data_IF_069837905450
#
_entry.id   IF_069837905450
#
_cell.length_a   1.000
_cell.length_b   1.000
_cell.length_c   1.000
_cell.angle_alpha   90.00
_cell.angle_beta   90.00
_cell.angle_gamma   90.00
#
_symmetry.space_group_name_H-M   'P 1'
#
loop_
_entity.id
_entity.type
_entity.pdbx_description
1 polymer ?
#
# COMPACT_ATOMS: atom_id res chain seq x y z
N UNK A 1 -10.47 -8.47 23.57
CA UNK A 1 -11.52 -8.70 24.29
C UNK A 1 -12.01 -7.14 24.51
N UNK A 2 -10.90 -5.98 25.31
CA UNK A 2 -10.91 -4.73 26.02
C UNK A 2 -10.59 -3.81 24.51
N UNK A 3 -9.42 -3.95 23.69
CA UNK A 3 -9.37 -3.50 22.55
C UNK A 3 -10.51 -3.23 21.45
N UNK A 4 -11.09 -4.36 20.86
CA UNK A 4 -12.01 -4.93 20.32
C UNK A 4 -13.57 -4.29 21.09
N UNK A 5 -13.54 -4.16 21.85
CA UNK A 5 -14.54 -3.06 22.81
C UNK A 5 -14.60 -1.94 22.91
N UNK A 6 -13.44 -1.05 22.50
CA UNK A 6 -13.14 0.25 22.19
C UNK A 6 -13.21 0.35 20.81
N UNK A 7 -12.54 -0.37 20.32
CA UNK A 7 -12.90 0.15 19.13
C UNK A 7 -14.26 -0.27 18.52
N UNK A 8 -14.75 -1.28 18.62
CA UNK A 8 -16.44 -1.09 17.89
C UNK A 8 -16.78 0.39 18.94
N UNK A 9 -16.69 0.41 20.43
CA UNK A 9 -17.76 1.58 20.55
C UNK A 9 -17.19 2.74 20.15
N UNK A 10 -15.79 3.05 19.49
CA UNK A 10 -15.12 4.28 18.38
C UNK A 10 -15.91 4.20 17.17
N UNK A 11 -16.13 3.26 16.60
CA UNK A 11 -16.88 3.17 14.96
C UNK A 11 -18.22 3.73 15.79
N UNK A 12 -19.09 3.09 16.80
CA UNK A 12 -20.73 3.39 16.68
C UNK A 12 -20.36 5.01 17.20
N UNK A 13 -19.98 5.24 18.33
CA UNK A 13 -19.82 6.34 18.58
C UNK A 13 -19.23 7.40 17.59
N UNK A 14 -18.32 7.12 16.95
CA UNK A 14 -17.94 8.01 15.51
C UNK A 14 -18.83 7.93 14.39
N UNK A 15 -20.18 7.04 14.37
CA UNK A 15 -21.74 7.69 13.13
C UNK A 15 -20.60 6.84 11.84
N UNK A 16 -19.94 5.75 12.48
CA UNK A 16 -19.21 4.84 11.39
C UNK A 16 -20.64 3.63 10.96
N UNK A 17 -21.24 3.40 12.41
CA UNK A 17 -22.30 2.46 12.31
C UNK A 17 -23.44 3.06 12.33
N UNK A 18 -23.89 3.88 10.97
CA UNK A 18 -25.50 3.68 10.97
C UNK A 18 -26.32 2.74 11.60
N UNK A 19 -27.29 3.36 12.75
CA UNK A 19 -28.45 2.72 13.43
C UNK A 19 -29.35 2.90 12.62
N UNK A 20 -29.96 1.72 11.71
CA UNK A 20 -30.87 1.81 10.73
C UNK A 20 -30.76 2.60 9.64
N UNK A 21 -29.53 1.77 8.92
CA UNK A 21 -30.07 2.66 6.90
C UNK A 21 -31.01 1.00 6.68
N UNK A 22 -31.98 1.73 5.78
CA UNK A 22 -33.10 0.57 5.34
C UNK A 22 -32.28 -0.72 4.64
N UNK A 23 -32.43 -1.55 5.31
CA UNK A 23 -31.69 -3.43 4.56
C UNK A 23 -31.95 -2.92 2.91
N UNK A 24 -31.14 -3.03 2.23
CA UNK A 24 -30.83 -3.60 1.09
C UNK A 24 -31.55 -5.20 1.17
N UNK A 25 -32.70 -4.86 0.12
CA UNK A 25 -33.29 -6.41 0.56
C UNK A 25 -32.14 -7.75 0.12
N UNK A 26 -32.26 -8.32 1.63
CA UNK A 26 -31.52 -9.39 1.37
C UNK A 26 -31.41 -10.31 0.88
N UNK A 27 -30.66 -10.67 -0.27
CA UNK A 27 -30.86 -11.99 -0.84
C UNK A 27 -30.64 -13.21 0.18
N UNK A 28 -31.68 -14.25 0.14
CA UNK A 28 -31.82 -14.60 0.93
C UNK A 28 -30.60 -16.06 1.01
N UNK A 29 -29.70 -15.94 2.44
CA UNK A 29 -28.97 -16.77 2.53
C UNK A 29 -28.84 -18.02 1.78
N UNK A 30 -30.11 -18.78 1.12
CA UNK A 30 -29.94 -20.00 0.30
C UNK A 30 -29.65 -19.56 -0.73
N UNK A 31 -30.03 -18.66 -1.57
CA UNK A 31 -29.29 -18.04 -2.96
C UNK A 31 -28.09 -17.85 -2.98
N UNK A 32 -26.95 -17.44 -2.33
CA UNK A 32 -26.13 -17.70 -2.23
C UNK A 32 -24.73 -18.92 -1.94
N UNK A 33 -25.50 -19.93 -1.45
CA UNK A 33 -25.15 -21.06 -0.97
C UNK A 33 -25.24 -21.86 -1.72
N UNK A 34 -26.06 -21.37 -2.99
CA UNK A 34 -25.95 -22.57 -4.38
C UNK A 34 -24.97 -22.40 -5.38
N UNK A 35 -24.18 -21.20 -4.98
CA UNK A 35 -23.16 -20.67 -5.77
C UNK A 35 -21.59 -21.89 -5.53
N UNK A 36 -21.47 -22.16 -4.30
CA UNK A 36 -20.55 -22.46 -3.63
C UNK A 36 -20.29 -24.06 -4.04
N UNK A 37 -19.12 -24.67 -4.03
CA UNK A 37 -19.15 -26.21 -4.11
C UNK A 37 -19.42 -26.34 -2.55
N UNK A 38 -19.82 -27.42 -2.59
CA UNK A 38 -19.51 -28.16 -1.16
C UNK A 38 -18.34 -28.13 -1.00
N UNK A 39 -17.95 -28.15 0.92
CA UNK A 39 -16.69 -28.21 0.85
C UNK A 39 -15.47 -29.60 0.77
N UNK A 40 -14.46 -29.55 0.36
CA UNK A 40 -13.80 -30.76 0.50
C UNK A 40 -14.09 -31.51 1.81
N UNK A 41 -14.50 -32.70 2.20
CA UNK A 41 -14.54 -33.48 3.01
C UNK A 41 -13.45 -33.72 4.00
N UNK A 42 -13.57 -33.38 5.62
CA UNK A 42 -12.88 -33.20 6.54
C UNK A 42 -12.31 -31.93 6.34
N UNK A 43 -12.16 -30.83 5.89
CA UNK A 43 -11.86 -29.67 5.86
C UNK A 43 -12.70 -28.85 6.91
N UNK A 44 -12.07 -28.41 8.04
CA UNK A 44 -13.35 -27.43 8.80
C UNK A 44 -12.43 -26.34 9.09
N UNK A 45 -11.18 -26.05 8.75
CA UNK A 45 -10.85 -24.54 9.37
C UNK A 45 -9.54 -24.18 7.93
N UNK A 46 -9.66 -23.06 7.96
CA UNK A 46 -8.08 -22.46 6.94
C UNK A 46 -7.56 -21.27 7.91
N UNK A 47 -6.43 -21.53 7.60
CA UNK A 47 -5.41 -20.44 8.13
C UNK A 47 -4.43 -19.78 7.67
N UNK A 48 -5.06 -18.03 7.67
CA UNK A 48 -4.28 -17.58 7.03
C UNK A 48 -3.61 -16.61 7.77
N UNK A 49 -1.98 -16.73 6.89
CA UNK A 49 -0.81 -15.76 7.87
C UNK A 49 -1.26 -14.24 7.54
N UNK A 50 -0.91 -13.28 8.48
CA UNK A 50 -1.02 -12.02 7.95
C UNK A 50 0.21 -11.48 8.72
N UNK A 51 0.13 -10.19 8.41
CA UNK A 51 0.52 -8.43 9.38
C UNK A 51 -0.22 -8.14 10.73
N UNK A 52 0.25 -7.71 11.33
CA UNK A 52 -1.14 -7.40 12.54
C UNK A 52 -1.16 -5.57 12.30
N UNK A 53 -2.38 -5.69 11.77
CA UNK A 53 -3.26 -4.38 11.92
C UNK A 53 -4.59 -4.41 11.28
N UNK A 54 -5.26 -3.49 11.25
CA UNK A 54 -6.46 -3.61 10.97
C UNK A 54 -7.36 -4.09 9.78
N UNK A 55 -6.64 -4.06 8.49
CA UNK A 55 -7.06 -4.88 7.37
C UNK A 55 -7.20 -6.28 7.93
N UNK A 56 -6.16 -7.04 8.32
CA UNK A 56 -6.19 -8.05 9.16
C UNK A 56 -7.46 -8.64 10.41
N UNK A 57 -7.65 -7.69 10.84
CA UNK A 57 -9.29 -7.91 11.42
C UNK A 57 -10.11 -7.79 11.11
N UNK A 58 -10.57 -7.03 10.26
CA UNK A 58 -11.39 -7.05 8.67
C UNK A 58 -11.30 -8.28 7.97
N UNK A 59 -10.39 -8.55 7.30
CA UNK A 59 -10.33 -10.11 6.84
C UNK A 59 -10.88 -11.33 7.98
N UNK A 60 -10.61 -11.48 9.43
CA UNK A 60 -11.09 -12.49 10.37
C UNK A 60 -12.54 -11.96 10.30
N UNK A 61 -13.01 -10.77 9.78
CA UNK A 61 -14.74 -10.57 10.08
C UNK A 61 -15.38 -10.96 8.37
N UNK A 62 -14.52 -10.61 7.27
CA UNK A 62 -14.79 -11.60 6.40
C UNK A 62 -14.76 -13.54 6.27
N UNK A 63 -14.23 -13.81 7.12
CA UNK A 63 -13.74 -15.40 7.12
C UNK A 63 -15.24 -15.91 8.37
N UNK A 64 -15.40 -15.10 9.06
CA UNK A 64 -16.62 -15.14 9.80
C UNK A 64 -17.44 -15.50 8.84
N UNK A 65 -17.75 -14.26 8.01
CA UNK A 65 -18.87 -14.63 7.04
C UNK A 65 -18.89 -15.93 6.36
N UNK A 66 -17.77 -15.93 5.79
CA UNK A 66 -17.60 -17.42 5.61
C UNK A 66 -17.63 -18.56 6.07
N UNK A 67 -17.60 -18.83 7.44
CA UNK A 67 -18.05 -19.68 7.98
C UNK A 67 -19.33 -20.03 8.17
N UNK A 68 -20.28 -18.80 8.29
CA UNK A 68 -21.66 -18.49 8.40
C UNK A 68 -22.47 -19.50 7.37
N UNK A 69 -21.92 -19.44 5.97
CA UNK A 69 -22.08 -19.76 4.89
C UNK A 69 -21.54 -21.33 4.48
N UNK A 70 -20.82 -21.57 5.16
CA UNK A 70 -20.10 -22.65 4.64
C UNK A 70 -19.84 -23.89 5.46
N UNK A 71 -19.52 -23.54 7.00
CA UNK A 71 -19.74 -24.25 8.00
C UNK A 71 -17.69 -24.51 7.80
N UNK A 72 -17.04 -23.49 7.54
CA UNK A 72 -15.29 -23.66 7.51
C UNK A 72 -15.46 -22.30 8.03
N UNK A 73 -14.81 -22.58 9.45
CA UNK A 73 -13.65 -21.62 10.22
C UNK A 73 -12.75 -21.33 9.34
N UNK A 74 -12.63 -19.97 9.18
CA UNK A 74 -11.41 -18.94 8.90
C UNK A 74 -10.35 -18.65 9.93
N UNK A 75 -9.31 -18.51 10.12
CA UNK A 75 -8.57 -18.08 10.90
C UNK A 75 -7.63 -17.34 10.87
N UNK A 76 -7.31 -16.21 10.69
CA UNK A 76 -6.74 -14.82 10.58
C UNK A 76 -5.23 -14.80 11.55
N UNK A 77 -4.18 -15.37 11.02
CA UNK A 77 -3.16 -15.70 12.13
C UNK A 77 -2.43 -14.52 12.14
N UNK A 78 -2.17 -13.60 13.30
CA UNK A 78 -1.62 -12.13 13.12
C UNK A 78 -0.37 -12.61 13.18
N UNK A 79 0.70 -11.40 12.49
CA UNK A 79 2.47 -11.04 13.33
C UNK A 79 2.66 -9.78 13.41
N UNK A 80 3.41 -9.10 14.39
CA UNK A 80 3.95 -8.28 14.31
C UNK A 80 4.60 -8.02 13.15
N UNK A 81 4.73 -6.33 12.41
CA UNK A 81 5.03 -6.32 10.87
C UNK A 81 6.38 -6.67 11.11
N UNK A 82 7.25 -6.23 11.92
CA UNK A 82 9.10 -6.82 11.88
C UNK A 82 9.65 -7.67 12.14
N UNK A 83 8.32 -8.62 12.39
CA UNK A 83 8.67 -10.36 12.55
C UNK A 83 7.86 -10.58 11.46
N UNK A 84 7.13 -10.65 10.73
CA UNK A 84 6.30 -11.36 10.09
C UNK A 84 6.65 -11.54 8.81
N UNK A 85 7.66 -11.42 8.06
CA UNK A 85 8.48 -11.86 7.22
C UNK A 85 9.93 -13.03 7.37
N UNK A 86 10.01 -12.49 8.54
CA UNK A 86 10.77 -13.70 8.89
C UNK A 86 10.31 -14.79 9.77
N UNK A 87 8.96 -14.92 9.85
CA UNK A 87 8.56 -15.66 10.76
C UNK A 87 8.04 -16.81 9.08
N UNK A 88 8.00 -16.04 8.39
CA UNK A 88 7.07 -16.70 7.12
C UNK A 88 8.19 -17.43 6.17
N UNK A 89 9.29 -16.54 6.21
CA UNK A 89 10.43 -17.00 5.46
C UNK A 89 10.47 -18.67 6.28
N UNK A 90 10.77 -18.38 7.51
CA UNK A 90 11.15 -19.72 8.28
C UNK A 90 10.36 -21.17 8.03
N UNK A 91 8.88 -20.91 8.28
CA UNK A 91 8.04 -21.79 8.16
C UNK A 91 8.21 -22.44 6.82
N UNK A 92 8.10 -21.27 5.59
CA UNK A 92 8.41 -21.79 4.23
C UNK A 92 10.03 -22.74 3.91
N UNK A 93 10.74 -22.44 4.90
CA UNK A 93 12.07 -23.16 4.37
C UNK A 93 11.90 -24.66 5.20
N UNK A 94 11.54 -24.39 6.02
CA UNK A 94 10.56 -25.79 6.36
C UNK A 94 9.75 -26.85 5.92
N UNK A 95 9.29 -25.99 4.77
CA UNK A 95 8.16 -26.73 4.06
C UNK A 95 6.93 -26.83 5.08
N UNK A 96 6.76 -26.35 6.33
CA UNK A 96 5.12 -26.35 6.81
C UNK A 96 4.13 -25.93 6.34
N UNK A 97 3.28 -26.32 7.17
CA UNK A 97 1.67 -26.59 6.76
C UNK A 97 0.98 -25.98 8.15
N UNK A 98 1.54 -25.09 8.42
CA UNK A 98 0.93 -24.09 9.64
C UNK A 98 -0.38 -23.32 9.33
N UNK A 99 0.11 -22.79 8.61
CA UNK A 99 -1.07 -22.04 7.37
C UNK A 99 -1.44 -22.92 5.69
N UNK A 100 -2.71 -22.24 5.36
CA UNK A 100 -2.81 -22.79 3.63
C UNK A 100 -2.29 -21.83 3.16
N UNK A 101 -2.68 -20.22 3.57
CA UNK A 101 -3.00 -19.22 2.76
C UNK A 101 -2.00 -18.37 3.54
N UNK A 102 -0.95 -16.94 2.32
CA UNK A 102 -0.55 -16.19 3.43
C UNK A 102 -1.05 -15.14 2.55
N UNK A 103 -1.12 -13.51 3.25
CA UNK A 103 -1.75 -12.33 2.65
C UNK A 103 -0.42 -11.76 2.91
N UNK A 104 0.98 -12.17 1.94
CA UNK A 104 2.01 -11.67 1.63
C UNK A 104 2.32 -10.49 0.62
N UNK A 105 3.36 -9.93 1.36
CA UNK A 105 4.14 -8.43 0.90
C UNK A 105 3.85 -8.59 -0.34
N UNK A 106 3.89 -7.98 -1.91
CA UNK A 106 4.30 -8.10 -2.94
C UNK A 106 5.94 -7.98 -3.32
N UNK A 107 6.76 -7.94 -2.40
CA UNK A 107 7.94 -7.57 -2.38
C UNK A 107 8.48 -9.25 -2.14
N UNK A 108 7.88 -10.20 -1.65
CA UNK A 108 7.78 -11.03 -1.49
C UNK A 108 7.86 -12.35 -2.77
N UNK A 109 6.68 -11.77 -3.63
CA UNK A 109 6.20 -12.79 -4.36
C UNK A 109 7.09 -13.53 -5.94
N UNK A 110 8.11 -12.61 -5.93
CA UNK A 110 9.20 -13.08 -6.84
C UNK A 110 10.16 -14.58 -6.32
N UNK A 111 10.57 -13.92 -4.56
CA UNK A 111 11.15 -14.89 -3.85
C UNK A 111 10.22 -16.43 -3.88
N UNK A 112 9.04 -15.92 -3.31
CA UNK A 112 8.36 -17.56 -3.33
C UNK A 112 7.61 -18.11 -4.01
N UNK A 113 7.87 -17.69 -5.22
CA UNK A 113 6.87 -18.45 -6.64
C UNK A 113 8.11 -19.21 -6.75
N UNK A 114 9.81 -18.20 -6.89
CA UNK A 114 10.53 -19.24 -7.73
C UNK A 114 11.38 -20.79 -6.62
N UNK A 115 10.78 -19.60 -5.36
CA UNK A 115 11.47 -21.23 -4.81
C UNK A 115 10.67 -22.03 -4.11
N UNK A 116 9.32 -21.82 -4.88
CA UNK A 116 7.96 -23.31 -4.48
C UNK A 116 7.19 -22.97 -3.93
N UNK A 117 7.05 -21.97 -2.67
CA UNK A 117 6.44 -21.95 -1.65
C UNK A 117 5.18 -21.41 -1.96
N UNK A 118 4.81 -20.68 -2.86
CA UNK A 118 3.43 -20.80 -3.61
C UNK A 118 3.00 -21.82 -4.41
N UNK A 119 1.35 -21.75 -3.88
CA UNK A 119 1.17 -23.09 -5.22
C UNK A 119 0.82 -21.84 -6.80
N UNK A 120 0.84 -22.42 -8.07
CA UNK A 120 0.33 -21.97 -8.91
C UNK A 120 -0.82 -21.68 -8.98
N UNK A 121 -1.66 -20.72 -9.50
CA UNK A 121 -2.85 -20.34 -9.60
C UNK A 121 -3.26 -19.62 -11.12
N UNK A 122 -2.47 -20.07 -11.77
CA UNK A 122 -2.82 -19.11 -13.36
C UNK A 122 -4.06 -20.00 -13.67
N UNK A 123 -4.15 -21.32 -13.92
CA UNK A 123 -5.31 -22.19 -14.20
C UNK A 123 -6.58 -21.39 -13.53
N UNK A 124 -6.95 -21.79 -11.76
CA UNK A 124 -7.49 -21.62 -11.51
C UNK A 124 -8.24 -19.85 -11.37
N UNK A 125 -7.37 -18.87 -11.63
CA UNK A 125 -7.54 -17.51 -11.72
C UNK A 125 -8.10 -17.42 -13.11
N UNK A 126 -7.68 -17.85 -14.04
CA UNK A 126 -7.93 -17.45 -15.47
C UNK A 126 -9.50 -18.35 -15.83
N UNK A 127 -9.61 -19.79 -15.15
CA UNK A 127 -10.77 -20.63 -15.84
C UNK A 127 -11.98 -19.87 -14.70
N UNK A 128 -11.79 -19.37 -13.52
CA UNK A 128 -13.19 -18.81 -12.93
C UNK A 128 -13.07 -17.40 -13.57
N UNK A 129 -12.27 -16.92 -14.04
CA UNK A 129 -12.33 -15.32 -14.35
C UNK A 129 -11.98 -14.57 -13.31
N UNK A 130 -11.84 -14.76 -12.82
CA UNK A 130 -11.49 -13.93 -10.86
C UNK A 130 -10.61 -13.19 -11.14
N UNK A 131 -9.32 -13.20 -11.82
CA UNK A 131 -8.51 -12.49 -12.17
C UNK A 131 -8.42 -11.20 -12.87
N UNK A 132 -9.86 -11.27 -13.86
CA UNK A 132 -10.35 -9.72 -14.54
C UNK A 132 -11.16 -8.97 -13.55
N UNK A 133 -11.25 -9.36 -12.17
CA UNK A 133 -12.54 -8.75 -11.08
C UNK A 133 -11.41 -6.95 -10.46
N UNK A 134 -10.09 -7.40 -10.85
CA UNK A 134 -9.31 -6.86 -9.93
C UNK A 134 -9.01 -5.76 -10.95
N UNK A 135 -7.88 -4.57 -10.45
CA UNK A 135 -7.54 -3.68 -11.40
C UNK A 135 -6.16 -4.63 -11.97
N UNK A 136 -5.78 -4.21 -13.24
CA UNK A 136 -4.77 -4.92 -14.29
C UNK A 136 -3.41 -4.51 -12.85
N UNK A 137 -3.15 -3.48 -12.34
CA UNK A 137 -1.69 -3.34 -12.14
C UNK A 137 -1.70 -3.53 -10.78
N UNK A 138 -2.77 -4.21 -10.09
CA UNK A 138 -2.51 -5.02 -8.57
C UNK A 138 -2.65 -6.88 -8.66
N UNK A 139 -3.33 -7.40 -9.98
CA UNK A 139 -2.77 -8.45 -10.49
C UNK A 139 -1.76 -8.67 -11.17
N UNK A 140 -0.72 -8.12 -11.70
CA UNK A 140 0.53 -8.19 -12.20
C UNK A 140 1.71 -7.38 -11.16
N UNK A 141 1.11 -6.72 -10.66
CA UNK A 141 2.28 -6.98 -8.70
C UNK A 141 1.66 -7.34 -7.74
N UNK A 142 0.80 -7.93 -7.63
CA UNK A 142 0.14 -9.07 -6.36
C UNK A 142 -0.31 -10.68 -7.05
N UNK A 143 0.00 -10.46 -8.01
CA UNK A 143 -0.47 -11.94 -8.63
C UNK A 143 1.02 -12.48 -9.75
N UNK A 144 1.35 -11.87 -10.36
CA UNK A 144 2.09 -12.28 -11.51
C UNK A 144 3.44 -12.22 -11.63
N UNK A 145 4.14 -13.60 -11.77
CA UNK A 145 5.45 -13.66 -11.74
C UNK A 145 6.24 -14.49 -12.85
N UNK A 146 7.07 -14.41 -13.15
CA UNK A 146 7.89 -13.12 -13.73
C UNK A 146 6.65 -12.49 -14.48
N UNK A 147 7.34 -11.14 -14.48
CA UNK A 147 6.74 -9.81 -14.79
C UNK A 147 6.20 -10.10 -16.40
N UNK A 148 4.63 -10.05 -16.34
CA UNK A 148 4.38 -10.38 -17.99
C UNK A 148 4.27 -11.55 -18.61
N UNK A 149 4.44 -13.09 -18.06
CA UNK A 149 4.68 -14.22 -18.12
C UNK A 149 3.22 -14.72 -18.22
N UNK A 150 1.69 -14.37 -17.69
CA UNK A 150 0.93 -14.66 -17.18
C UNK A 150 0.82 -15.87 -16.49
N UNK A 151 1.89 -16.02 -15.60
CA UNK A 151 1.60 -16.97 -14.58
C UNK A 151 1.21 -16.08 -13.41
N UNK A 152 0.27 -16.78 -12.47
CA UNK A 152 0.00 -16.13 -11.08
C UNK A 152 0.04 -17.24 -10.17
N UNK A 153 0.46 -15.94 -9.05
CA UNK A 153 1.12 -17.00 -7.91
C UNK A 153 0.18 -16.33 -7.00
N UNK A 154 -0.59 -15.26 -6.79
CA UNK A 154 -1.37 -14.77 -5.54
C UNK A 154 -2.58 -14.16 -6.23
N UNK A 155 -3.74 -13.98 -5.89
CA UNK A 155 -4.92 -13.24 -5.71
C UNK A 155 -5.06 -11.93 -5.09
N UNK A 156 -4.97 -10.43 -5.85
CA UNK A 156 -5.19 -9.48 -5.17
C UNK A 156 -5.92 -8.80 -3.80
N UNK A 157 -5.63 -8.59 -2.75
CA UNK A 157 -6.43 -8.49 -1.64
C UNK A 157 -6.39 -7.15 -0.85
N UNK A 158 -5.47 -7.09 -1.10
CA UNK A 158 -4.76 -5.04 0.05
C UNK A 158 -4.23 -4.16 -1.09
N UNK A 159 -5.45 -3.25 -1.28
CA UNK A 159 -4.47 -2.62 -2.66
C UNK A 159 -3.99 -1.40 -1.96
N UNK A 160 -3.34 -1.08 -0.95
CA UNK A 160 -3.08 -0.01 -0.55
C UNK A 160 -1.79 0.93 -1.53
N UNK A 161 -1.71 1.87 -1.26
CA UNK A 161 -0.69 2.69 -2.22
C UNK A 161 -0.74 4.08 -1.34
N UNK A 162 0.48 4.75 -1.63
CA UNK A 162 1.12 6.38 -1.56
C UNK A 162 -0.26 7.35 -1.73
N UNK A 163 -0.25 8.09 -0.82
CA UNK A 163 -0.99 9.29 -1.36
C UNK A 163 -1.05 10.67 -0.20
N UNK A 164 -1.63 11.68 0.12
CA UNK A 164 -1.10 12.75 0.36
C UNK A 164 -2.49 13.49 1.50
N UNK A 165 -2.33 13.79 2.37
CA UNK A 165 -3.43 14.21 3.17
C UNK A 165 -2.54 15.90 3.13
N UNK A 166 -3.76 16.63 3.55
CA UNK A 166 -3.27 18.54 3.61
C UNK A 166 -4.84 19.22 4.66
N UNK A 167 -3.57 19.95 4.89
CA UNK A 167 -4.61 21.29 6.01
C UNK A 167 -5.53 22.10 5.03
N UNK A 168 -6.97 21.81 5.00
CA UNK A 168 -7.71 22.77 4.41
C UNK A 168 -7.64 23.82 4.65
N UNK A 169 -7.69 24.21 6.11
CA UNK A 169 -8.04 25.27 7.07
C UNK A 169 -6.85 26.21 6.42
N UNK A 170 -5.76 25.87 6.30
CA UNK A 170 -4.60 26.73 5.72
C UNK A 170 -4.89 27.06 4.13
N UNK A 171 -5.03 25.96 3.35
CA UNK A 171 -5.18 26.09 2.12
C UNK A 171 -6.35 27.21 2.02
N UNK A 172 -7.03 26.98 2.36
CA UNK A 172 -8.67 27.85 2.16
C UNK A 172 -8.85 29.24 2.75
N UNK A 173 -7.53 29.39 4.01
CA UNK A 173 -7.74 30.65 4.30
C UNK A 173 -7.62 31.56 3.32
N UNK A 174 -8.41 32.69 3.06
CA UNK A 174 -8.22 33.35 1.80
C UNK A 174 -7.23 34.66 2.14
N UNK A 175 -6.35 35.43 3.48
CA UNK A 175 -4.81 35.94 3.76
C UNK A 175 -3.91 34.84 3.35
N UNK A 176 -3.79 33.71 3.04
CA UNK A 176 -2.56 32.54 2.96
C UNK A 176 -3.02 32.39 1.13
N UNK A 177 -4.33 32.50 0.58
CA UNK A 177 -4.84 32.32 -0.40
C UNK A 177 -4.15 33.48 -1.16
N UNK A 178 -4.54 34.52 -0.81
CA UNK A 178 -4.05 35.87 -1.26
C UNK A 178 -2.01 36.05 -1.09
N UNK A 179 -1.47 35.56 0.00
CA UNK A 179 0.20 36.07 0.08
C UNK A 179 0.30 34.70 -0.94
N UNK A 180 -0.03 33.42 -0.98
CA UNK A 180 0.72 32.56 -2.05
C UNK A 180 0.43 33.34 -3.61
N UNK A 181 -0.56 33.58 -3.69
CA UNK A 181 -0.85 33.88 -4.86
C UNK A 181 0.36 35.06 -5.59
N UNK A 182 0.25 36.24 -4.39
CA UNK A 182 1.42 37.29 -4.24
C UNK A 182 2.50 36.50 -4.78
N UNK A 183 3.12 35.81 -4.15
CA UNK A 183 4.72 35.33 -3.90
C UNK A 183 4.91 33.95 -5.13
N UNK A 184 3.75 33.29 -5.69
CA UNK A 184 4.28 32.26 -6.46
C UNK A 184 3.78 32.55 -7.69
N UNK A 185 2.50 33.59 -8.40
CA UNK A 185 1.92 33.45 -9.44
C UNK A 185 0.72 33.12 -10.02
N UNK A 186 0.32 31.71 -8.99
CA UNK A 186 -0.91 31.14 -9.61
C UNK A 186 -1.73 30.80 -7.91
N UNK A 187 -3.07 29.83 -7.72
CA UNK A 187 -3.92 30.26 -7.17
C UNK A 187 -3.47 28.87 -5.84
N UNK A 188 -3.12 29.04 -4.92
CA UNK A 188 -3.37 27.96 -3.73
C UNK A 188 -4.18 26.68 -3.94
N UNK A 189 -3.68 25.72 -3.84
CA UNK A 189 -4.41 24.52 -4.42
C UNK A 189 -3.74 23.21 -3.81
N UNK A 190 -4.32 22.13 -3.51
CA UNK A 190 -3.60 21.00 -3.38
C UNK A 190 -2.57 21.00 -4.63
N UNK A 191 -1.22 19.98 -4.89
CA UNK A 191 -0.35 20.44 -5.72
C UNK A 191 -0.89 19.45 -7.01
N UNK A 192 -0.80 19.33 -7.89
CA UNK A 192 -0.98 18.92 -9.21
C UNK A 192 0.58 18.23 -9.88
N UNK A 193 1.49 18.80 -9.59
CA UNK A 193 3.21 18.37 -9.99
C UNK A 193 4.08 19.17 -8.45
N UNK A 194 5.18 18.72 -8.73
CA UNK A 194 6.48 18.51 -7.58
C UNK A 194 6.64 19.79 -7.35
N UNK A 195 6.92 20.55 -8.87
CA UNK A 195 7.22 21.68 -8.56
C UNK A 195 6.10 22.83 -7.40
N UNK A 196 5.25 22.18 -7.64
CA UNK A 196 3.72 23.17 -7.04
C UNK A 196 4.00 22.21 -5.46
N UNK A 197 4.20 20.82 -5.31
CA UNK A 197 4.31 20.67 -3.98
C UNK A 197 5.61 21.28 -3.09
N UNK A 198 6.61 21.58 -3.88
CA UNK A 198 7.68 22.21 -3.40
C UNK A 198 7.57 23.95 -3.24
N UNK A 199 7.29 24.39 -4.05
CA UNK A 199 6.79 25.77 -3.39
C UNK A 199 5.42 26.39 -2.17
N UNK A 200 4.55 24.77 -2.34
CA UNK A 200 3.33 25.00 -1.14
C UNK A 200 4.08 24.67 0.24
N UNK A 201 4.96 23.96 0.21
CA UNK A 201 5.96 23.27 1.24
C UNK A 201 6.65 24.71 1.81
N UNK A 202 7.25 25.10 0.86
CA UNK A 202 8.09 25.92 1.55
C UNK A 202 7.31 27.22 1.84
N UNK A 203 6.24 27.31 1.04
CA UNK A 203 5.20 28.75 1.69
C UNK A 203 4.93 27.91 2.95
N UNK A 204 4.10 27.35 3.39
CA UNK A 204 3.72 26.88 4.55
C UNK A 204 4.96 26.30 5.55
N UNK A 205 6.55 26.47 5.34
CA UNK A 205 7.30 26.18 6.22
C UNK A 205 7.48 27.36 7.08
N UNK A 206 7.54 27.72 8.47
CA UNK A 206 7.24 28.86 9.14
C UNK A 206 7.52 28.34 10.60
N UNK A 207 9.49 28.30 10.91
CA UNK A 207 10.02 27.51 12.08
C UNK A 207 8.81 28.22 13.57
N UNK A 208 9.05 29.43 13.31
CA UNK A 208 8.73 30.35 14.37
C UNK A 208 6.97 30.25 14.87
N UNK A 209 6.22 29.49 13.85
CA UNK A 209 5.25 29.17 14.49
C UNK A 209 4.93 27.32 14.51
N UNK A 210 5.91 27.18 14.55
CA UNK A 210 6.38 25.76 14.61
C UNK A 210 5.58 25.08 13.55
N UNK A 211 5.10 25.49 12.05
CA UNK A 211 4.45 24.81 11.29
C UNK A 211 5.75 25.02 9.65
N UNK A 212 5.85 23.30 9.47
CA UNK A 212 6.52 22.81 8.65
C UNK A 212 5.68 22.74 7.34
N UNK A 213 6.06 22.87 6.05
CA UNK A 213 5.54 22.15 4.82
C UNK A 213 5.15 20.91 4.74
N UNK A 214 6.05 20.19 5.36
CA UNK A 214 5.74 18.37 4.81
C UNK A 214 5.67 17.53 5.93
N UNK A 215 5.83 16.16 6.14
CA UNK A 215 6.09 14.94 6.84
C UNK A 215 6.13 13.85 5.25
N UNK A 216 7.09 13.68 5.10
CA UNK A 216 7.59 12.49 4.61
C UNK A 216 8.49 11.05 4.91
N UNK A 217 8.45 10.18 4.33
CA UNK A 217 9.18 9.06 4.90
C UNK A 217 10.76 9.12 4.73
N UNK A 218 11.31 9.12 5.89
CA UNK A 218 13.00 8.99 6.13
C UNK A 218 13.24 7.87 6.66
N UNK A 219 12.30 6.95 7.40
CA UNK A 219 13.31 5.79 7.91
C UNK A 219 13.89 4.92 7.21
N UNK A 220 15.10 4.33 7.49
CA UNK A 220 16.03 3.35 6.40
C UNK A 220 16.05 2.09 6.98
N UNK A 221 14.30 1.57 7.40
CA UNK A 221 14.51 0.12 7.86
C UNK A 221 12.99 0.18 7.03
N UNK A 222 12.33 -1.44 7.05
CA UNK A 222 11.37 -2.25 5.70
C UNK A 222 11.32 -1.44 4.55
N UNK A 223 10.49 -0.47 4.45
CA UNK A 223 10.57 -0.14 3.27
C UNK A 223 10.39 1.23 2.37
N UNK A 224 10.51 2.21 4.14
CA UNK A 224 9.92 3.23 4.20
C UNK A 224 10.21 4.39 3.37
N UNK A 225 12.14 4.53 3.85
CA UNK A 225 12.47 5.66 2.31
C UNK A 225 12.18 5.64 0.93
N UNK A 226 12.98 4.38 0.76
CA UNK A 226 12.40 3.79 -0.77
C UNK A 226 10.91 3.98 -1.25
N UNK A 227 10.04 3.63 -0.33
CA UNK A 227 8.65 3.87 -1.22
C UNK A 227 8.47 5.41 -1.09
N UNK A 228 8.91 6.39 0.08
CA UNK A 228 8.77 7.58 -0.14
C UNK A 228 9.35 8.03 -1.60
N UNK A 229 10.60 7.85 -2.17
CA UNK A 229 11.34 8.21 -3.01
C UNK A 229 10.54 7.18 -4.25
N UNK A 230 10.42 6.21 -4.39
CA UNK A 230 9.48 5.77 -5.24
C UNK A 230 8.79 6.26 -6.28
N UNK A 231 7.81 7.02 -5.34
CA UNK A 231 6.93 8.11 -5.81
C UNK A 231 6.99 9.28 -6.64
N UNK A 232 8.35 9.55 -6.10
CA UNK A 232 9.14 10.70 -6.78
C UNK A 232 10.19 10.26 -8.37
N UNK A 233 10.18 9.42 -8.14
CA UNK A 233 11.28 8.51 -9.18
C UNK A 233 10.89 8.03 -10.11
N UNK A 234 9.33 7.22 -9.98
CA UNK A 234 8.83 6.89 -10.97
C UNK A 234 8.12 7.89 -11.62
N UNK A 235 7.33 9.31 -10.93
CA UNK A 235 6.67 10.47 -11.76
C UNK A 235 8.00 11.12 -12.35
N UNK A 236 9.17 11.05 -11.85
CA UNK A 236 10.24 11.87 -12.89
C UNK A 236 10.69 10.89 -14.00
N UNK A 237 9.92 9.32 -14.14
CA UNK A 237 10.41 8.86 -15.60
C UNK A 237 11.54 8.09 -14.91
N UNK A 238 12.21 7.74 -13.48
CA UNK A 238 12.92 6.91 -13.11
C UNK A 238 12.94 5.39 -12.83
N UNK A 239 13.49 4.49 -12.80
CA UNK A 239 13.13 3.36 -12.57
C UNK A 239 14.64 2.28 -11.42
N UNK A 240 13.92 1.29 -11.40
CA UNK A 240 15.35 0.94 -10.51
C UNK A 240 15.73 -0.53 -11.47
N UNK A 241 15.37 -0.66 -12.79
CA UNK A 241 15.90 -1.09 -13.83
C UNK A 241 15.43 -1.22 -14.85
N UNK A 242 15.78 -1.49 -16.15
CA UNK A 242 15.27 -2.01 -17.40
C UNK A 242 14.71 -3.28 -17.10
N UNK A 243 13.91 -3.42 -18.43
CA UNK A 243 13.59 -4.88 -18.62
C UNK A 243 14.32 -6.40 -18.94
N UNK A 244 15.75 -6.00 -18.72
CA UNK A 244 16.85 -6.80 -18.78
C UNK A 244 17.18 -7.14 -17.48
N UNK A 245 16.61 -6.50 -16.37
CA UNK A 245 17.67 -6.31 -15.08
C UNK A 245 18.44 -5.76 -15.15
N UNK A 246 19.09 -5.14 -15.72
CA UNK A 246 19.74 -4.14 -15.92
C UNK A 246 20.09 -2.68 -14.65
N UNK A 247 20.22 -2.38 -13.87
CA UNK A 247 20.37 -1.29 -12.94
C UNK A 247 21.15 -0.45 -13.24
N UNK A 248 22.60 -0.47 -13.94
CA UNK A 248 23.42 0.60 -14.09
C UNK A 248 22.93 1.10 -14.95
N UNK A 249 22.74 2.50 -14.73
CA UNK A 249 22.27 3.41 -15.85
C UNK A 249 20.59 3.64 -16.02
N UNK A 250 19.81 2.82 -15.14
CA UNK A 250 18.91 3.00 -15.01
C UNK A 250 18.19 3.99 -13.92
N UNK A 251 18.51 3.15 -12.69
CA UNK A 251 18.28 3.96 -11.09
C UNK A 251 19.06 4.95 -11.01
N UNK A 252 20.46 5.33 -11.66
CA UNK A 252 21.00 6.26 -11.69
C UNK A 252 20.92 7.22 -12.91
N UNK A 253 19.60 7.00 -13.37
CA UNK A 253 19.41 8.04 -14.36
C UNK A 253 19.48 9.96 -14.60
N UNK A 254 19.99 10.29 -15.06
CA UNK A 254 19.25 12.08 -14.76
C UNK A 254 17.81 11.89 -14.01
N UNK A 255 16.87 11.34 -14.67
CA UNK A 255 15.83 11.80 -14.07
C UNK A 255 15.39 11.13 -12.37
N UNK A 256 16.02 9.71 -11.96
CA UNK A 256 16.28 9.51 -10.88
C UNK A 256 16.97 9.94 -10.20
N UNK A 257 18.17 11.26 -10.70
CA UNK A 257 19.23 11.94 -9.80
C UNK A 257 17.85 13.11 -9.45
N UNK A 258 17.54 13.43 -10.29
CA UNK A 258 16.33 14.90 -10.30
C UNK A 258 15.31 14.70 -9.19
N UNK A 259 14.76 13.53 -9.35
CA UNK A 259 14.00 12.74 -8.32
C UNK A 259 14.63 12.64 -7.01
N UNK A 260 15.87 12.00 -6.53
CA UNK A 260 16.64 12.65 -5.30
C UNK A 260 16.77 13.83 -4.57
N UNK A 261 17.14 14.58 -5.91
CA UNK A 261 17.30 15.70 -5.18
C UNK A 261 16.00 16.35 -4.76
N UNK A 262 14.99 16.49 -5.59
CA UNK A 262 13.99 16.72 -5.05
C UNK A 262 13.51 16.17 -3.93
N UNK A 263 13.30 15.21 -3.91
CA UNK A 263 13.03 14.67 -2.17
C UNK A 263 13.58 15.04 -1.42
N UNK A 264 15.26 14.93 -1.21
CA UNK A 264 16.02 15.62 -0.16
C UNK A 264 15.99 17.03 -0.25
N UNK A 265 15.40 18.01 -1.35
CA UNK A 265 15.00 19.55 -1.14
C UNK A 265 13.83 19.76 0.18
N UNK A 266 12.63 18.41 -0.46
CA UNK A 266 11.62 18.35 0.68
C UNK A 266 11.82 18.08 1.78
N UNK A 267 12.98 17.50 2.39
CA UNK A 267 13.13 16.71 3.47
C UNK A 267 14.12 18.59 4.22
N UNK A 268 14.97 19.18 3.33
CA UNK A 268 15.90 19.80 3.54
C UNK A 268 15.09 20.93 4.35
N UNK A 269 14.14 21.76 3.52
CA UNK A 269 13.77 23.33 3.57
C UNK A 269 12.77 22.78 4.23
N UNK A 270 11.83 21.32 4.53
CA UNK A 270 10.23 21.58 5.00
C UNK A 270 10.22 20.39 5.88
N UNK A 271 10.40 19.50 5.98
CA UNK A 271 10.46 18.70 6.88
C UNK A 271 10.07 19.03 8.40
N UNK A 272 9.14 18.44 8.97
CA UNK A 272 9.53 19.26 10.58
C UNK A 272 10.38 18.61 11.30
N UNK A 273 11.03 19.33 12.39
CA UNK A 273 12.30 18.40 13.02
C UNK A 273 11.57 17.42 13.87
N UNK A 274 12.43 16.26 13.88
CA UNK A 274 12.41 15.05 14.61
C UNK A 274 11.75 13.95 14.10
N UNK A 275 11.52 14.55 12.45
CA UNK A 275 11.12 13.88 11.68
C UNK A 275 12.35 12.96 10.30
N UNK A 276 13.86 12.70 11.00
CA UNK A 276 14.53 12.47 10.47
C UNK A 276 14.42 10.57 10.37
N UNK A 277 13.94 9.78 11.08
CA UNK A 277 13.32 8.51 11.17
C UNK A 277 11.79 8.09 10.85
N UNK A 278 11.08 8.79 10.36
CA UNK A 278 9.78 9.18 9.90
C UNK A 278 9.15 7.50 8.64
N UNK A 279 8.15 7.05 9.77
CA UNK A 279 7.32 6.15 8.73
C UNK A 279 5.63 6.40 8.91
N UNK A 280 5.03 5.70 8.70
CA UNK A 280 3.38 5.70 8.76
C UNK A 280 3.04 6.37 10.04
N UNK A 281 3.83 5.79 11.23
CA UNK A 281 3.38 6.77 12.79
C UNK A 281 3.63 7.93 12.37
N UNK A 282 5.17 8.35 12.85
CA UNK A 282 5.18 9.53 12.36
C UNK A 282 5.01 10.74 11.55
N UNK A 283 4.37 10.48 10.40
CA UNK A 283 4.08 11.20 9.59
C UNK A 283 2.84 11.58 10.09
N UNK A 284 1.69 10.59 10.37
CA UNK A 284 0.55 11.28 10.78
C UNK A 284 0.46 11.87 12.36
N UNK A 285 1.15 11.83 13.34
CA UNK A 285 1.41 12.21 14.18
C UNK A 285 1.96 13.38 14.24
N UNK A 286 2.56 14.05 13.20
CA UNK A 286 3.11 15.30 12.54
C UNK A 286 1.97 16.21 12.34
N UNK A 287 1.01 15.40 11.37
CA UNK A 287 -0.36 15.97 10.88
C UNK A 287 -1.19 15.99 12.18
N UNK A 288 -1.31 15.17 12.86
CA UNK A 288 -2.29 15.40 13.96
C UNK A 288 -2.13 16.36 14.80
N UNK A 289 -0.76 16.80 15.97
CA UNK A 289 0.31 17.49 16.33
C UNK A 289 0.19 19.20 15.48
N UNK A 290 -0.48 19.03 13.83
CA UNK A 290 -0.59 20.35 13.30
C UNK A 290 0.47 20.92 13.10
N UNK A 291 1.67 20.08 12.93
CA UNK A 291 3.25 20.44 12.47
C UNK A 291 3.27 20.95 11.37
N UNK A 292 2.78 20.67 10.65
CA UNK A 292 2.91 19.77 8.85
C UNK A 292 1.30 20.57 8.51
N UNK A 293 1.52 20.96 7.37
CA UNK A 293 0.31 21.64 6.01
C UNK A 293 0.54 20.27 5.27
N UNK A 294 1.18 19.11 5.28
CA UNK A 294 1.07 18.82 4.23
C UNK A 294 1.47 16.99 4.75
N UNK A 295 1.32 15.98 4.64
CA UNK A 295 1.51 14.79 4.77
C UNK A 295 1.35 13.65 4.18
N UNK A 296 2.07 12.80 3.57
CA UNK A 296 2.54 11.82 2.72
C UNK A 296 2.20 10.71 3.75
N UNK A 297 1.38 9.49 3.28
CA UNK A 297 1.62 8.31 3.49
C UNK A 297 0.79 6.94 2.72
N UNK A 298 0.86 6.13 3.38
CA UNK A 298 -0.04 5.21 2.83
C UNK A 298 -1.23 5.56 2.73
N UNK A 299 -2.99 5.40 2.19
CA UNK A 299 -4.08 4.99 2.15
C UNK A 299 -4.84 4.68 3.66
N UNK A 300 -4.11 3.30 3.92
CA UNK A 300 -4.78 2.72 5.17
C UNK A 300 -4.63 2.78 6.48
N UNK A 301 -4.19 4.32 6.07
CA UNK A 301 -3.38 5.53 7.60
C UNK A 301 -4.17 6.25 7.23
N UNK A 302 -4.54 6.88 6.85
CA UNK A 302 -5.73 8.03 6.75
C UNK A 302 -6.79 7.93 7.56
N UNK A 303 -7.21 6.59 7.48
CA UNK A 303 -8.46 6.72 9.12
C UNK A 303 -8.25 7.69 9.91
N UNK A 304 -7.17 7.18 10.86
CA UNK A 304 -6.76 8.33 11.81
C UNK A 304 -7.03 9.73 11.74
N UNK A 305 -6.78 10.20 10.58
CA UNK A 305 -6.31 11.54 9.93
C UNK A 305 -8.20 11.86 9.50
N UNK A 306 -9.13 11.77 9.54
CA UNK A 306 -10.94 11.50 9.41
C UNK A 306 -11.70 11.26 10.81
N UNK A 307 -10.46 11.01 11.64
CA UNK A 307 -10.79 10.58 13.20
C UNK A 307 -11.60 11.98 14.18
N UNK A 308 -12.30 12.64 14.22
CA UNK A 308 -12.35 13.71 15.43
C UNK A 308 -11.90 13.67 16.81
N UNK A 309 -11.61 12.37 17.43
CA UNK A 309 -11.31 11.88 18.23
C UNK A 309 -9.95 11.81 19.12
N UNK A 310 -9.09 11.46 17.59
CA UNK A 310 -7.80 11.28 17.64
C UNK A 310 -7.24 12.48 16.97
N UNK A 311 -8.00 13.42 15.46
CA UNK A 311 -7.58 14.39 14.78
C UNK A 311 -7.81 15.58 14.90
N UNK A 312 -7.50 16.88 15.60
CA UNK A 312 -8.42 17.61 16.30
C UNK A 312 -8.56 18.60 14.58
N UNK A 313 -7.80 18.34 13.65
CA UNK A 313 -8.30 18.83 12.46
C UNK A 313 -8.85 18.38 11.50
N UNK A 314 -9.18 17.02 11.99
CA UNK A 314 -10.34 16.01 11.43
C UNK A 314 -11.31 16.35 10.05
N UNK A 315 -12.06 17.33 10.68
CA UNK A 315 -12.72 18.23 9.19
C UNK A 315 -12.29 19.06 8.45
N UNK A 316 -11.06 19.80 8.95
CA UNK A 316 -10.27 20.58 7.98
C UNK A 316 -9.08 19.80 7.03
N UNK A 317 -9.06 18.36 7.17
CA UNK A 317 -8.33 17.34 6.44
C UNK A 317 -8.73 16.91 5.22
N UNK A 318 -8.29 17.22 4.35
CA UNK A 318 -7.96 17.11 2.42
C UNK A 318 -7.46 15.86 2.36
N UNK A 319 -7.46 15.68 1.21
CA UNK A 319 -6.65 14.37 0.52
C UNK A 319 -6.15 14.22 -0.68
N UNK A 320 -5.10 14.22 -1.57
CA UNK A 320 -4.92 14.94 -2.58
C UNK A 320 -4.12 13.28 -3.22
N UNK A 321 -3.93 12.95 -4.56
CA UNK A 321 -2.85 12.00 -5.21
C UNK A 321 -1.56 12.59 -5.26
N UNK A 322 -0.35 11.55 -5.39
CA UNK A 322 0.50 11.89 -5.74
C UNK A 322 1.37 12.59 -6.82
N UNK A 323 1.34 13.89 -6.65
CA UNK A 323 1.72 15.14 -8.07
C UNK A 323 2.60 14.45 -9.25
N UNK A 324 2.04 14.68 -10.43
CA UNK A 324 3.02 14.45 -11.32
C UNK A 324 4.76 15.28 -11.70
N UNK A 325 5.74 14.48 -11.78
CA UNK A 325 6.83 14.61 -12.31
C UNK A 325 7.04 15.61 -13.70
N UNK A 326 8.35 16.38 -13.78
CA UNK A 326 8.68 17.40 -14.66
C UNK A 326 8.19 16.98 -16.79
N UNK A 327 8.01 15.64 -16.82
CA UNK A 327 7.86 14.94 -17.96
C UNK A 327 6.09 14.85 -17.80
N UNK A 328 5.47 15.04 -16.86
CA UNK A 328 3.97 15.21 -16.98
C UNK A 328 4.06 13.35 -16.55
N UNK A 329 4.49 12.46 -15.95
CA UNK A 329 4.24 11.39 -15.67
C UNK A 329 3.66 11.04 -14.05
N UNK A 330 2.82 10.26 -13.53
CA UNK A 330 2.46 10.27 -13.05
C UNK A 330 2.24 8.90 -12.15
N UNK A 331 3.05 8.72 -11.04
CA UNK A 331 2.83 7.27 -10.20
C UNK A 331 2.67 7.37 -8.50
N UNK A 332 2.23 6.69 -8.40
CA UNK A 332 2.36 6.02 -6.50
C UNK A 332 2.87 5.02 -6.62
N UNK A 333 3.53 4.79 -5.77
CA UNK A 333 4.23 3.75 -4.95
C UNK A 333 2.96 2.74 -4.59
N UNK A 334 2.98 1.42 -4.81
CA UNK A 334 1.70 0.82 -4.33
C UNK A 334 2.42 -0.15 -2.88
N UNK A 335 1.51 -0.30 -2.30
CA UNK A 335 2.28 -0.73 -0.78
C UNK A 335 1.19 -2.00 -0.49
N UNK A 336 0.41 -2.87 -1.68
CA UNK A 336 -0.36 -3.85 -1.14
C UNK A 336 -0.08 -5.47 -1.03
N UNK A 337 -0.87 -6.22 -1.10
CA UNK A 337 -0.56 -7.43 -0.96
C UNK A 337 -1.63 -8.67 -1.41
N UNK A 338 -1.10 -9.73 -1.88
CA UNK A 338 -1.69 -10.71 -2.30
C UNK A 338 -1.74 -12.06 -1.74
N UNK A 339 -3.62 -12.46 -1.49
CA UNK A 339 -3.40 -13.79 -1.62
C UNK A 339 -2.95 -15.13 -1.92
N UNK A 340 -1.84 -15.62 -1.12
CA UNK A 340 -1.20 -16.97 -2.36
C UNK A 340 -1.37 -18.26 -1.04
N UNK A 341 -1.62 -19.65 -1.99
CA UNK A 341 -1.94 -20.61 -0.98
C UNK A 341 -0.82 -21.04 -1.04
N UNK A 342 -0.20 -21.48 0.06
CA UNK A 342 1.29 -22.07 0.24
C UNK A 342 0.97 -23.47 -0.45
N UNK A 343 2.05 -24.19 -1.20
CA UNK A 343 2.13 -25.08 -1.93
C UNK A 343 2.46 -26.54 -1.44
N UNK A 344 2.72 -26.40 0.00
CA UNK A 344 3.07 -27.98 0.63
C UNK A 344 2.19 -28.39 1.91
N UNK A 345 0.89 -27.88 1.41
CA UNK A 345 -0.83 -28.33 2.03
C UNK A 345 -1.44 -29.30 1.10
N UNK A 346 -2.18 -29.99 2.06
CA UNK A 346 -2.61 -31.43 1.15
C UNK A 346 -3.48 -30.44 -0.39
N UNK A 347 -4.19 -31.55 -1.30
CA UNK A 347 -4.41 -30.99 -2.20
C UNK A 347 -6.00 -30.72 -1.69
N UNK A 348 -6.78 -31.26 -0.64
CA UNK A 348 -7.75 -30.94 -0.73
C UNK A 348 -7.83 -29.41 0.42
N UNK A 349 -7.13 -29.02 0.79
CA UNK A 349 -6.78 -28.25 1.63
C UNK A 349 -6.36 -26.83 0.69
N UNK A 350 -5.32 -27.23 -0.30
CA UNK A 350 -5.52 -26.36 -1.69
C UNK A 350 -6.88 -26.00 -2.11
N UNK A 351 -7.94 -26.91 -2.39
CA UNK A 351 -9.25 -27.03 -3.14
C UNK A 351 -10.05 -26.00 -1.90
N UNK A 352 -9.96 -26.20 -0.93
CA UNK A 352 -10.55 -25.37 -0.27
C UNK A 352 -10.46 -24.00 -0.48
N UNK A 353 -8.77 -23.53 0.02
CA UNK A 353 -8.35 -22.12 -0.03
C UNK A 353 -8.83 -21.78 -1.39
N UNK A 354 -8.74 -22.12 -2.54
CA UNK A 354 -9.91 -21.86 -3.91
C UNK A 354 -10.69 -21.59 -3.93
N UNK A 355 -11.24 -22.00 -2.54
CA UNK A 355 -13.12 -22.00 -2.72
C UNK A 355 -12.96 -20.42 -2.23
N UNK A 356 -11.83 -20.06 -0.98
CA UNK A 356 -12.51 -19.30 0.09
C UNK A 356 -11.77 -18.18 -0.87
N UNK A 357 -10.70 -18.07 -1.97
CA UNK A 357 -10.53 -16.85 -2.62
C UNK A 357 -11.32 -16.74 -3.97
N UNK A 358 -11.88 -17.77 -4.50
CA UNK A 358 -12.82 -17.47 -5.21
C UNK A 358 -14.68 -16.50 -4.70
N UNK A 359 -14.87 -17.05 -3.30
CA UNK A 359 -16.02 -16.69 -2.74
C UNK A 359 -15.75 -15.07 -2.31
N UNK A 360 -14.13 -14.70 -1.81
CA UNK A 360 -13.63 -13.78 -1.35
C UNK A 360 -13.43 -12.58 -2.59
N UNK A 361 -13.63 -12.94 -3.57
CA UNK A 361 -13.08 -12.39 -4.89
C UNK A 361 -15.07 -11.88 -5.58
N UNK A 362 -16.01 -12.35 -5.26
CA UNK A 362 -17.26 -11.85 -5.43
C UNK A 362 -17.54 -10.32 -4.96
N UNK A 363 -18.21 -9.57 -6.43
CA UNK A 363 -18.36 -8.02 -6.04
C UNK A 363 -19.11 -7.53 -4.72
N UNK A 364 -19.69 -8.69 -3.99
CA UNK A 364 -20.99 -8.39 -2.72
C UNK A 364 -19.67 -8.62 -1.76
N UNK A 365 -19.05 -9.60 -1.99
CA UNK A 365 -18.13 -9.70 -0.26
C UNK A 365 -17.04 -8.55 -0.65
N UNK A 366 -16.83 -8.02 -1.74
CA UNK A 366 -15.53 -7.11 -2.25
C UNK A 366 -16.18 -5.69 -1.22
N UNK A 367 -17.39 -5.77 -1.78
CA UNK A 367 -17.94 -4.81 -0.73
C UNK A 367 -18.25 -4.54 0.05
N UNK A 368 -18.56 -5.84 1.14
CA UNK A 368 -18.70 -5.98 2.53
C UNK A 368 -16.93 -5.51 3.16
N UNK A 369 -15.82 -5.91 2.20
CA UNK A 369 -14.75 -6.11 2.53
C UNK A 369 -14.19 -4.60 2.54
N UNK A 370 -14.82 -3.48 1.38
CA UNK A 370 -14.45 -2.00 1.35
C UNK A 370 -15.13 -1.25 2.70
N UNK A 371 -16.19 -1.62 2.93
CA UNK A 371 -17.65 -1.23 4.21
C UNK A 371 -16.45 -1.31 5.25
N UNK A 372 -15.99 -2.35 5.68
CA UNK A 372 -15.65 -3.06 6.84
C UNK A 372 -14.14 -1.97 7.03
N UNK A 373 -13.64 -1.35 5.85
CA UNK A 373 -12.39 -0.44 5.58
C UNK A 373 -11.36 -1.35 4.75
N UNK A 374 -11.54 -2.35 4.58
CA UNK A 374 -10.43 -2.67 3.48
C UNK A 374 -9.76 -2.02 2.21
N UNK A 375 -8.84 -2.12 1.95
CA UNK A 375 -8.37 -1.90 0.77
C UNK A 375 -8.58 -2.33 -0.75
N UNK A 376 -10.32 -2.27 -0.80
CA UNK A 376 -10.41 -3.69 -2.34
C UNK A 376 -9.34 -3.21 -3.45
N UNK A 377 -9.02 -4.11 -4.00
CA UNK A 377 -8.56 -4.66 -5.80
C UNK A 377 -9.84 -4.31 -6.74
N UNK A 378 -10.68 -4.44 -6.24
CA UNK A 378 -11.87 -5.10 -7.03
C UNK A 378 -12.71 -3.59 -8.01
N UNK A 379 -12.51 -4.01 -9.28
CA UNK A 379 -11.90 -2.91 -10.55
C UNK A 379 -13.76 -2.11 -10.43
N UNK A 380 -14.62 -2.84 -10.10
CA UNK A 380 -16.39 -2.20 -9.69
C UNK A 380 -16.29 -1.43 -8.78
N UNK A 381 -15.88 -1.99 -7.45
CA UNK A 381 -15.76 -1.94 -6.25
C UNK A 381 -15.00 -0.13 -5.98
N UNK A 382 -14.36 -0.42 -6.21
CA UNK A 382 -13.46 1.13 -6.73
C UNK A 382 -13.95 2.46 -7.28
N UNK A 383 -15.00 1.76 -8.45
CA UNK A 383 -15.81 3.25 -9.19
C UNK A 383 -16.93 3.00 -8.62
N UNK A 384 -17.71 2.14 -7.56
CA UNK A 384 -19.32 2.16 -6.93
C UNK A 384 -19.14 4.03 -5.86
N UNK A 385 -20.32 4.35 -5.88
CA UNK A 385 -20.54 5.15 -5.42
C UNK A 385 -20.11 5.27 -3.69
N UNK A 386 -20.78 3.88 -3.33
CA UNK A 386 -20.94 3.84 -2.06
C UNK A 386 -19.21 3.72 -1.20
N UNK A 387 -18.16 3.20 -2.16
CA UNK A 387 -17.03 3.24 -1.70
C UNK A 387 -16.38 4.64 -2.27
N UNK A 388 -16.78 5.44 -2.89
CA UNK A 388 -16.51 6.80 -2.72
C UNK A 388 -16.86 7.93 -2.04
N UNK A 389 -18.26 7.12 -1.59
CA UNK A 389 -18.27 8.49 -0.33
C UNK A 389 -18.33 7.76 0.57
N UNK A 390 -17.73 6.80 1.24
CA UNK A 390 -17.72 6.21 2.50
C UNK A 390 -16.42 6.86 3.12
N UNK A 391 -15.56 7.61 2.53
CA UNK A 391 -14.34 7.96 3.51
C UNK A 391 -13.98 9.25 2.62
N UNK A 392 -13.57 10.41 3.14
CA UNK A 392 -12.80 11.59 2.25
C UNK A 392 -11.57 11.36 1.58
N UNK A 393 -10.98 10.27 1.74
CA UNK A 393 -9.67 10.08 1.22
C UNK A 393 -10.07 9.26 0.15
N UNK A 394 -11.35 7.98 -0.17
CA UNK A 394 -11.80 7.46 -1.19
C UNK A 394 -11.44 7.44 -2.80
N UNK A 395 -11.99 8.70 -2.55
CA UNK A 395 -12.04 9.07 -4.33
C UNK A 395 -10.22 9.88 -4.36
N UNK A 396 -9.68 9.76 -3.73
CA UNK A 396 -7.84 9.80 -3.69
C UNK A 396 -7.57 8.69 -4.22
N UNK A 397 -7.63 7.78 -3.32
CA UNK A 397 -7.31 6.39 -3.43
C UNK A 397 -7.97 5.77 -5.00
N UNK A 398 -9.15 6.04 -5.04
CA UNK A 398 -9.86 5.09 -6.24
C UNK A 398 -9.03 5.90 -7.53
N UNK A 399 -8.50 7.41 -7.40
CA UNK A 399 -7.60 7.68 -8.56
C UNK A 399 -6.47 7.56 -8.68
N UNK A 400 -5.71 6.98 -7.49
CA UNK A 400 -4.10 6.43 -7.32
C UNK A 400 -4.01 5.08 -7.95
N UNK A 401 -5.35 4.29 -7.57
CA UNK A 401 -4.95 3.23 -8.13
C UNK A 401 -5.30 2.86 -9.61
N UNK A 402 -5.48 4.41 -10.41
CA UNK A 402 -5.18 3.77 -11.60
C UNK A 402 -3.86 3.92 -12.45
N UNK A 403 -2.81 4.70 -11.54
CA UNK A 403 -1.38 5.13 -12.01
C UNK A 403 -0.11 4.64 -11.09
N UNK A 404 -0.63 3.64 -10.10
CA UNK A 404 0.23 3.00 -9.36
C UNK A 404 1.23 1.74 -9.79
N UNK A 405 2.27 2.12 -9.21
CA UNK A 405 3.22 1.17 -9.56
C UNK A 405 4.10 1.30 -8.54
N UNK A 406 4.31 -0.60 -8.25
CA UNK A 406 4.99 -1.47 -7.08
C UNK A 406 6.30 -1.92 -7.13
N UNK A 407 6.58 -2.40 -5.82
CA UNK A 407 8.54 -3.08 -5.98
C UNK A 407 8.85 -3.65 -7.04
N UNK A 408 9.90 -3.94 -7.51
CA UNK A 408 10.30 -4.45 -8.13
C UNK A 408 10.75 -6.05 -7.64
N UNK A 409 9.66 -6.95 -7.76
CA UNK A 409 9.57 -8.47 -7.08
C UNK A 409 10.40 -9.38 -8.04
N UNK A 410 11.71 -8.65 -7.72
CA UNK A 410 12.84 -9.90 -7.91
C UNK A 410 13.20 -10.51 -6.84
N UNK A 411 13.83 -12.16 -7.38
CA UNK A 411 13.97 -12.90 -5.91
C UNK A 411 14.55 -12.60 -5.17
N UNK A 412 15.37 -11.22 -4.85
CA UNK A 412 16.78 -10.92 -4.20
C UNK A 412 16.62 -9.69 -3.54
N UNK A 413 14.80 -9.21 -3.88
CA UNK A 413 14.63 -7.41 -3.80
C UNK A 413 15.11 -7.07 -2.13
N UNK A 414 14.55 -7.93 -1.72
CA UNK A 414 14.69 -8.03 0.17
C UNK A 414 16.51 -7.31 0.85
N UNK A 415 17.52 -7.82 -0.50
CA UNK A 415 18.64 -7.66 -0.31
C UNK A 415 18.89 -6.36 -0.97
N UNK A 416 18.27 -6.05 -2.01
CA UNK A 416 18.30 -4.67 -3.46
C UNK A 416 18.09 -3.77 -2.25
N UNK A 417 17.07 -3.94 -1.54
CA UNK A 417 16.31 -2.69 -0.53
C UNK A 417 17.33 -2.42 0.23
N UNK A 418 17.81 -3.23 0.94
CA UNK A 418 18.64 -2.76 2.16
C UNK A 418 20.09 -1.84 1.30
N UNK A 419 20.67 -2.07 0.81
CA UNK A 419 21.26 -1.19 -0.07
C UNK A 419 21.01 -0.17 -0.15
N UNK A 420 19.28 0.30 -0.99
CA UNK A 420 18.96 1.37 -1.44
C UNK A 420 18.30 2.28 0.29
N UNK A 421 17.91 1.69 0.62
CA UNK A 421 17.75 2.26 2.05
C UNK A 421 18.99 3.23 2.91
N UNK A 422 20.16 2.38 2.72
CA UNK A 422 21.19 3.01 3.46
C UNK A 422 22.07 3.74 2.42
N UNK A 423 21.83 3.70 1.30
CA UNK A 423 22.22 4.92 -0.16
C UNK A 423 21.29 5.83 0.55
N UNK A 424 20.17 5.65 0.59
CA UNK A 424 18.76 7.25 0.36
C UNK A 424 19.19 7.82 1.76
N UNK A 425 19.05 7.10 2.91
CA UNK A 425 19.43 7.62 4.10
C UNK A 425 20.26 8.30 4.61
N UNK A 426 21.23 7.78 3.97
CA UNK A 426 23.23 8.42 4.37
C UNK A 426 22.74 9.72 3.45
N UNK A 427 22.21 9.95 2.38
CA UNK A 427 22.16 11.09 1.44
C UNK A 427 20.92 12.26 1.95
N UNK A 428 20.21 11.81 2.01
CA UNK A 428 18.71 12.38 2.28
C UNK A 428 19.07 12.71 3.75
N UNK A 429 18.95 11.93 4.63
CA UNK A 429 19.24 12.60 6.13
C UNK A 429 20.65 12.98 6.45
N UNK A 430 21.03 12.14 6.02
CA UNK A 430 22.87 12.26 6.74
C UNK A 430 23.59 13.17 5.99
N UNK A 431 23.04 14.35 4.77
CA UNK A 431 23.82 15.06 3.91
C UNK A 431 25.13 14.53 3.38
N UNK A 432 25.29 13.23 3.21
CA UNK A 432 26.52 12.44 2.42
C UNK A 432 26.69 12.45 0.94
N UNK A 433 27.83 13.30 0.50
CA UNK A 433 27.59 13.30 -0.94
C UNK A 433 26.55 13.92 -2.00
N UNK A 434 26.30 13.61 -2.76
CA UNK A 434 25.35 13.90 -3.98
C UNK A 434 23.78 12.73 -4.38
N UNK A 435 23.33 13.32 -4.70
CA UNK A 435 22.18 12.18 -5.41
C UNK A 435 22.66 11.35 -6.52
N UNK A 436 23.53 11.66 -6.93
CA UNK A 436 24.09 10.89 -7.80
C UNK A 436 25.03 10.26 -7.89
N UNK A 437 26.22 10.30 -6.44
CA UNK A 437 27.07 9.66 -6.10
C UNK A 437 26.20 8.70 -4.96
N UNK A 438 24.87 8.67 -4.46
CA UNK A 438 24.14 7.38 -3.77
C UNK A 438 23.83 6.89 -5.11
N UNK A 439 22.76 7.19 -6.17
CA UNK A 439 22.54 6.24 -6.89
C UNK A 439 23.37 5.72 -7.83
N UNK A 440 24.60 5.99 -7.66
CA UNK A 440 25.49 5.46 -8.34
C UNK A 440 26.14 3.99 -7.61
N UNK A 441 26.40 4.28 -6.31
CA UNK A 441 26.32 3.30 -5.44
C UNK A 441 25.22 2.44 -5.47
N UNK A 442 24.19 2.79 -5.87
CA UNK A 442 23.11 1.71 -5.57
C UNK A 442 22.93 0.62 -7.08
N UNK A 443 23.41 1.69 -8.08
CA UNK A 443 23.57 0.88 -8.83
C UNK A 443 24.59 0.10 -9.46
N UNK A 444 25.55 0.33 -8.76
CA UNK A 444 27.22 -0.55 -8.84
C UNK A 444 26.27 -1.54 -7.97
N UNK A 445 26.37 -1.87 -6.97
CA UNK A 445 25.95 -2.98 -5.80
C UNK A 445 24.30 -3.71 -6.61
N UNK A 446 23.25 -3.50 -7.10
CA UNK A 446 22.58 -3.68 -7.67
C UNK A 446 22.75 -4.61 -8.86
N UNK A 447 23.60 -3.86 -9.40
CA UNK A 447 24.21 -4.34 -10.59
C UNK A 447 25.03 -5.97 -10.47
N UNK A 448 25.65 -5.79 -10.02
CA UNK A 448 26.67 -7.27 -9.13
C UNK A 448 25.71 -7.90 -8.71
N UNK A 449 24.71 -7.71 -7.65
CA UNK A 449 23.91 -8.50 -6.53
C UNK A 449 23.07 -9.29 -8.31
N UNK A 450 22.43 -8.22 -8.76
CA UNK A 450 21.82 -9.12 -10.39
C UNK A 450 22.58 -9.72 -11.21
N UNK A 451 23.61 -9.67 -11.49
CA UNK A 451 24.76 -10.30 -11.75
C UNK A 451 25.46 -11.72 -11.54
N UNK A 452 25.32 -11.52 -10.41
CA UNK A 452 25.95 -13.07 -9.11
C UNK A 452 24.38 -13.43 -8.91
N UNK A 453 23.37 -13.37 -8.98
CA UNK A 453 22.14 -14.00 -8.89
C UNK A 453 21.64 -14.51 -10.54
N UNK A 454 22.03 -14.30 -11.54
CA UNK A 454 22.64 -14.82 -12.64
C UNK A 454 20.96 -14.25 -13.13
N UNK A 455 20.13 -12.75 -12.64
CA UNK A 455 19.20 -12.16 -13.08
C UNK A 455 18.88 -11.00 -14.21
N UNK A 456 20.28 -10.65 -14.47
CA UNK A 456 20.27 -9.95 -16.17
C UNK A 456 20.20 -10.68 -17.07
N UNK A 457 19.50 -10.22 -18.16
CA UNK A 457 19.41 -11.41 -19.61
C UNK A 457 20.27 -10.97 -20.54
#
# INVERSE_FOLDING_TARGET
>A
DRIAEEHQKMLEDGGFVKEGGAMAEEKPAEAMMSELPPPPEGIKELNILWAQWDPADYLQEIGNMYEQETGIKVNVIQEPWGSFGDLFFTEMSAQGTSYDMVVGDSQWLGQSSSQGHYLDMTDFLTSTGIKDSVTPATLQYYGEYPPGSGTYWGYPTEGDADGWAYRKDLFENPDEMAAFKDKYGYDLAPPETYAQLKDIAEFFTRPEENLYGVAIYTQADYDAITMGFENAMFSFGGNWADAGNNAMGVVNSPESVAALEMYKELYDCCQAPGLSNAFFVETNDAFIGGQVAMSMNYFAFFPALVNPEVNPYAADTGFFVNPKGPGGDQYAALGGQGMSIISYISPDRQQAAKDFIKWFAQDSIQQEWAALGGYTCNSKVLQSEEFLSAAPFNPAFAETMTFVKDFWNIPIYGELLRVSQTELGNYVVGGQGTAQEALDRIAEEHQKMLEDGGFVK
#
